data_IF_587118988541
#
_entry.id   IF_587118988541
#
_cell.length_a   1.000
_cell.length_b   1.000
_cell.length_c   1.000
_cell.angle_alpha   90.00
_cell.angle_beta   90.00
_cell.angle_gamma   90.00
#
_symmetry.space_group_name_H-M   'P 1'
#
loop_
_entity.id
_entity.type
_entity.pdbx_description
1 polymer ?
#
# COMPACT_ATOMS: atom_id res chain seq x y z
N UNK A 1 22.26 30.04 -11.60
CA UNK A 1 22.88 28.59 -11.20
C UNK A 1 21.65 28.53 -10.57
N UNK A 2 20.69 27.51 -11.35
CA UNK A 2 19.78 26.78 -10.55
C UNK A 2 19.66 25.46 -9.52
N UNK A 3 19.56 25.69 -8.50
CA UNK A 3 20.02 24.61 -7.85
C UNK A 3 18.42 23.56 -8.30
N UNK A 4 19.30 22.68 -8.30
CA UNK A 4 18.46 21.30 -8.70
C UNK A 4 17.89 20.71 -7.96
N UNK A 5 16.28 20.82 -7.72
CA UNK A 5 15.68 20.31 -6.60
C UNK A 5 15.19 19.20 -7.04
N UNK A 6 16.67 18.30 -7.50
CA UNK A 6 16.25 16.75 -7.63
C UNK A 6 16.01 16.13 -6.33
N UNK A 7 15.17 15.95 -6.02
CA UNK A 7 14.74 14.69 -5.00
C UNK A 7 15.54 13.44 -5.33
N UNK A 8 15.55 12.14 -5.14
CA UNK A 8 15.65 10.64 -5.57
C UNK A 8 14.66 10.65 -6.67
N UNK A 9 15.09 9.88 -7.40
CA UNK A 9 14.70 9.72 -8.80
C UNK A 9 13.65 8.29 -8.64
N UNK A 10 13.01 8.23 -8.69
CA UNK A 10 11.56 7.08 -8.43
C UNK A 10 11.35 6.20 -9.48
N UNK A 11 12.09 5.00 -9.22
CA UNK A 11 12.36 4.12 -10.39
C UNK A 11 10.88 3.37 -10.30
N UNK A 12 9.70 3.48 -11.64
CA UNK A 12 8.45 2.83 -11.20
C UNK A 12 8.56 1.53 -12.54
N UNK A 13 8.13 0.72 -12.71
CA UNK A 13 7.55 -0.59 -13.42
C UNK A 13 6.20 -0.36 -13.49
N UNK A 14 5.64 -0.37 -14.96
CA UNK A 14 4.03 -0.28 -15.31
C UNK A 14 3.79 -1.91 -15.56
N UNK A 15 3.19 -2.50 -15.24
CA UNK A 15 2.35 -4.16 -15.11
C UNK A 15 0.72 -4.10 -15.32
N UNK A 16 0.18 -3.90 -16.95
CA UNK A 16 -1.03 -3.76 -17.21
C UNK A 16 -1.06 -4.69 -18.76
N UNK A 17 -1.56 -5.38 -19.07
CA UNK A 17 -2.11 -6.18 -20.20
C UNK A 17 -2.36 -5.35 -21.58
N UNK A 18 -2.96 -4.21 -21.14
CA UNK A 18 -3.92 -3.41 -22.29
C UNK A 18 -2.23 -2.10 -22.58
N UNK A 19 -1.43 -2.74 -23.65
CA UNK A 19 -0.62 -1.74 -24.39
C UNK A 19 -0.95 -0.04 -24.03
N UNK A 20 -2.21 0.36 -24.23
CA UNK A 20 -2.15 1.53 -24.55
C UNK A 20 -2.83 2.48 -23.35
N UNK A 21 -3.33 1.25 -21.88
CA UNK A 21 -3.22 1.93 -21.10
C UNK A 21 -1.82 2.17 -20.64
N UNK A 22 -0.89 1.21 -20.70
CA UNK A 22 0.84 1.66 -19.87
C UNK A 22 1.45 2.54 -21.06
N UNK A 23 1.68 2.83 -22.22
CA UNK A 23 1.68 4.14 -22.82
C UNK A 23 1.17 5.23 -22.83
N UNK A 24 -0.40 5.67 -22.23
CA UNK A 24 -0.71 6.74 -21.27
C UNK A 24 0.21 6.82 -19.87
N UNK A 25 0.24 5.97 -19.09
CA UNK A 25 0.65 6.07 -17.98
C UNK A 25 2.34 6.35 -18.16
N UNK A 26 3.06 5.70 -19.25
CA UNK A 26 4.43 6.21 -19.42
C UNK A 26 4.27 7.69 -19.72
N UNK A 27 3.62 8.30 -20.86
CA UNK A 27 3.84 9.79 -21.30
C UNK A 27 3.68 10.55 -19.86
N UNK A 28 2.44 10.33 -18.90
CA UNK A 28 1.93 10.99 -17.86
C UNK A 28 3.15 10.84 -17.06
N UNK A 29 3.98 10.10 -16.49
CA UNK A 29 5.03 9.83 -15.82
C UNK A 29 6.22 10.25 -16.34
N UNK A 30 6.82 9.99 -17.70
CA UNK A 30 7.46 10.63 -18.04
C UNK A 30 7.79 12.13 -18.51
N UNK A 31 6.88 12.83 -18.08
CA UNK A 31 6.79 14.15 -18.09
C UNK A 31 7.47 14.63 -16.59
N UNK A 32 7.65 13.64 -15.81
CA UNK A 32 8.13 14.41 -14.24
C UNK A 32 9.39 13.97 -14.53
N UNK A 33 10.20 15.41 -13.92
CA UNK A 33 11.69 15.17 -13.99
C UNK A 33 12.13 14.11 -12.69
N UNK A 34 11.76 13.95 -11.82
CA UNK A 34 11.81 12.36 -10.24
C UNK A 34 11.07 11.25 -10.30
N UNK A 35 10.52 10.95 -11.49
CA UNK A 35 9.95 9.60 -11.93
C UNK A 35 10.81 8.97 -13.09
N UNK A 36 11.26 7.77 -13.41
CA UNK A 36 11.56 7.41 -14.15
C UNK A 36 10.55 6.27 -14.29
N UNK A 37 10.17 5.98 -15.46
CA UNK A 37 9.98 4.30 -16.16
C UNK A 37 10.98 3.57 -16.50
N UNK A 38 11.53 2.35 -15.59
CA UNK A 38 12.59 1.41 -15.78
C UNK A 38 12.11 0.11 -16.24
N UNK A 39 11.39 -0.13 -16.69
CA UNK A 39 10.07 -1.48 -17.18
C UNK A 39 8.70 -1.43 -17.56
N UNK A 40 8.55 -2.27 -18.14
CA UNK A 40 7.08 -2.48 -18.76
C UNK A 40 6.80 -3.83 -18.74
N UNK A 41 5.91 -4.41 -18.56
CA UNK A 41 5.29 -5.51 -18.51
C UNK A 41 3.70 -5.78 -18.68
N UNK A 42 3.23 -7.22 -19.02
CA UNK A 42 2.27 -7.41 -19.73
C UNK A 42 1.45 -8.48 -18.75
N UNK A 43 2.35 -8.98 -18.02
CA UNK A 43 1.94 -9.98 -16.66
C UNK A 43 2.86 -9.95 -15.83
N UNK A 44 2.04 -11.07 -14.59
CA UNK A 44 3.06 -10.38 -13.63
C UNK A 44 4.44 -11.29 -13.72
N UNK A 45 4.52 -12.50 -14.42
CA UNK A 45 5.76 -12.77 -14.82
C UNK A 45 7.19 -12.51 -15.47
N UNK A 46 6.14 -11.15 -16.24
CA UNK A 46 7.39 -9.84 -16.80
C UNK A 46 8.04 -9.11 -15.35
N UNK A 47 6.98 -8.96 -14.30
CA UNK A 47 7.20 -8.32 -13.83
C UNK A 47 8.30 -9.05 -12.47
N UNK A 48 8.24 -9.53 -12.23
CA UNK A 48 9.25 -10.60 -11.73
C UNK A 48 10.57 -10.93 -12.03
N UNK A 49 10.34 -10.87 -14.06
CA UNK A 49 11.62 -10.70 -14.49
C UNK A 49 12.14 -9.76 -14.10
N UNK A 50 12.29 -8.13 -14.51
CA UNK A 50 12.22 -7.00 -14.40
C UNK A 50 12.89 -6.59 -12.51
N UNK A 51 12.03 -7.18 -11.99
CA UNK A 51 12.73 -7.29 -10.40
C UNK A 51 14.42 -7.82 -10.12
N UNK A 52 14.35 -8.70 -10.91
CA UNK A 52 15.27 -9.81 -11.23
C UNK A 52 16.66 -9.20 -11.30
N UNK A 53 16.34 -7.92 -12.33
CA UNK A 53 17.51 -7.25 -12.70
C UNK A 53 17.57 -5.59 -12.76
N UNK A 54 16.35 -4.98 -12.07
CA UNK A 54 16.34 -3.89 -12.43
C UNK A 54 16.21 -3.54 -10.92
N UNK A 55 16.85 -2.56 -10.19
CA UNK A 55 15.84 -2.01 -8.77
C UNK A 55 14.99 -1.24 -9.02
N UNK A 56 13.73 -1.42 -8.28
CA UNK A 56 12.62 -0.82 -8.26
C UNK A 56 12.41 -0.35 -7.60
N UNK A 57 11.50 0.95 -7.31
CA UNK A 57 10.78 1.40 -6.05
C UNK A 57 9.40 1.27 -5.70
N UNK A 58 8.36 1.59 -6.90
CA UNK A 58 7.18 1.21 -7.10
C UNK A 58 6.75 0.51 -8.26
N UNK A 59 5.85 0.07 -8.30
CA UNK A 59 5.54 -1.04 -9.73
C UNK A 59 3.52 -0.72 -9.59
N UNK A 60 3.44 0.00 -10.42
CA UNK A 60 2.19 0.01 -10.94
C UNK A 60 1.36 -1.07 -11.55
N UNK A 61 0.64 -2.03 -10.56
CA UNK A 61 0.10 -3.37 -10.91
C UNK A 61 -1.29 -3.27 -11.38
N UNK A 62 -1.65 -3.93 -12.98
CA UNK A 62 -3.23 -3.81 -12.89
C UNK A 62 -3.30 -5.59 -11.97
N UNK A 63 -4.38 -5.89 -11.64
CA UNK A 63 -5.26 -6.76 -10.90
C UNK A 63 -5.04 -8.05 -12.07
N UNK A 64 -5.81 -7.76 -13.26
CA UNK A 64 -6.29 -8.63 -14.42
C UNK A 64 -5.19 -8.73 -14.91
N UNK A 65 -4.25 -9.54 -15.29
CA UNK A 65 -3.28 -9.97 -16.36
C UNK A 65 -3.12 -11.08 -16.74
N UNK A 66 -2.93 -11.68 -17.69
CA UNK A 66 -3.04 -13.14 -18.12
C UNK A 66 -1.77 -13.36 -17.65
N UNK A 67 -1.85 -14.91 -17.63
CA UNK A 67 -0.50 -16.19 -17.30
C UNK A 67 -0.17 -15.67 -15.66
N UNK A 68 -0.29 -14.61 -14.92
CA UNK A 68 0.14 -14.50 -13.85
C UNK A 68 -0.41 -13.24 -13.41
N UNK A 69 -1.88 -13.11 -12.76
CA UNK A 69 -1.76 -11.81 -11.99
C UNK A 69 -1.55 -11.20 -11.11
N UNK A 70 -2.09 -9.67 -11.29
CA UNK A 70 -1.81 -8.89 -10.32
C UNK A 70 -1.64 -9.33 -8.88
N UNK A 71 -2.33 -10.05 -7.87
CA UNK A 71 -2.42 -10.59 -7.12
C UNK A 71 -1.18 -11.52 -6.58
N UNK A 72 -1.31 -12.28 -7.29
CA UNK A 72 -0.13 -13.39 -7.23
C UNK A 72 1.42 -12.79 -7.72
N UNK A 73 1.25 -11.82 -8.48
CA UNK A 73 2.33 -10.96 -9.17
C UNK A 73 3.32 -10.49 -7.49
N UNK A 74 2.26 -9.85 -7.18
CA UNK A 74 2.36 -8.96 -5.82
C UNK A 74 2.60 -9.74 -4.63
N UNK A 75 2.09 -10.80 -4.13
CA UNK A 75 2.90 -11.79 -3.38
C UNK A 75 4.56 -12.35 -3.49
N UNK A 76 4.20 -12.67 -4.93
CA UNK A 76 5.61 -12.95 -5.27
C UNK A 76 7.16 -11.46 -5.22
N UNK A 77 6.77 -10.41 -6.03
CA UNK A 77 7.29 -9.59 -5.34
C UNK A 77 7.56 -8.94 -4.17
N UNK A 78 6.93 -9.04 -3.27
CA UNK A 78 6.58 -8.91 -1.88
C UNK A 78 7.95 -9.81 -1.55
N UNK A 79 7.43 -11.11 -1.68
CA UNK A 79 8.89 -12.44 -1.03
C UNK A 79 10.28 -11.61 -1.23
N UNK A 80 10.09 -11.92 -2.58
CA UNK A 80 11.28 -11.86 -3.56
C UNK A 80 12.05 -10.31 -2.79
N UNK A 81 12.04 -9.22 -3.22
CA UNK A 81 13.00 -7.89 -3.09
C UNK A 81 12.33 -7.24 -1.83
N UNK A 82 11.53 -6.90 -0.88
CA UNK A 82 11.73 -6.51 0.36
C UNK A 82 11.22 -4.91 -0.26
N UNK A 83 11.86 -4.18 -1.08
CA UNK A 83 12.02 -2.98 -2.00
C UNK A 83 11.17 -2.62 -2.19
N UNK A 84 10.62 -2.96 -3.37
CA UNK A 84 9.50 -3.07 -3.94
C UNK A 84 8.27 -2.40 -3.48
N UNK A 85 7.30 -1.23 -4.05
CA UNK A 85 5.91 -0.84 -3.27
C UNK A 85 5.34 -1.78 -4.08
N UNK A 86 4.23 -2.20 -3.92
CA UNK A 86 3.11 -2.50 -5.10
C UNK A 86 1.98 -1.58 -4.75
N UNK A 87 1.53 -0.80 -5.81
CA UNK A 87 0.36 0.05 -6.05
C UNK A 87 -0.22 -0.52 -7.32
N UNK A 88 -1.65 -1.24 -6.76
CA UNK A 88 -2.79 -1.64 -7.45
C UNK A 88 -3.71 -0.85 -8.16
N UNK A 89 -3.46 -0.77 -9.83
CA UNK A 89 -4.27 -0.18 -10.29
C UNK A 89 -6.04 -1.01 -10.81
N UNK A 90 -6.96 -0.59 -10.47
CA UNK A 90 -8.08 -1.10 -10.84
C UNK A 90 -9.61 -0.22 -11.24
N UNK A 91 -10.26 -1.11 -12.53
CA UNK A 91 -11.20 -0.13 -12.82
C UNK A 91 -12.46 -0.30 -11.98
N UNK A 92 -12.54 -0.90 -11.25
CA UNK A 92 -13.63 -1.04 -10.00
C UNK A 92 -13.32 -0.45 -8.68
N UNK A 93 -14.02 0.36 -8.01
CA UNK A 93 -14.35 0.55 -6.71
C UNK A 93 -14.59 -0.36 -6.00
N UNK A 94 -14.00 -0.89 -4.98
CA UNK A 94 -13.64 -2.34 -3.92
C UNK A 94 -14.22 -3.57 -4.31
N UNK A 95 -13.11 -4.05 -5.43
CA UNK A 95 -13.26 -5.21 -5.99
C UNK A 95 -12.59 -6.50 -4.62
N UNK A 96 -13.47 -7.82 -4.29
CA UNK A 96 -12.50 -8.83 -4.14
C UNK A 96 -10.60 -8.83 -4.24
N UNK A 97 -10.77 -8.31 -5.67
CA UNK A 97 -8.98 -8.31 -5.59
C UNK A 97 -8.04 -7.50 -5.19
N UNK A 98 -8.90 -6.22 -4.57
CA UNK A 98 -8.10 -5.06 -3.95
C UNK A 98 -7.48 -5.50 -3.00
N UNK A 99 -8.93 -6.06 -2.09
CA UNK A 99 -8.48 -7.00 -0.82
C UNK A 99 -7.10 -7.93 -0.56
N UNK A 100 -7.75 -8.92 -2.02
CA UNK A 100 -6.30 -9.67 -2.52
C UNK A 100 -5.24 -9.36 -2.19
N UNK A 101 -4.97 -8.33 -2.90
CA UNK A 101 -4.06 -7.62 -3.51
C UNK A 101 -3.36 -7.09 -1.66
N UNK A 102 -3.87 -6.29 -1.07
CA UNK A 102 -3.68 -5.60 0.16
C UNK A 102 -2.82 -6.91 1.12
N UNK A 103 -3.71 -8.25 0.89
CA UNK A 103 -3.37 -9.25 1.82
C UNK A 103 -1.92 -9.58 0.89
N UNK A 104 -2.00 -9.68 0.03
CA UNK A 104 -0.77 -10.18 -0.97
C UNK A 104 0.40 -9.50 -0.29
N UNK A 105 0.53 -8.10 -0.19
CA UNK A 105 1.37 -6.76 0.35
C UNK A 105 0.99 -5.74 -1.03
N UNK A 106 0.22 -5.93 -0.89
CA UNK A 106 0.31 -4.05 -1.79
C UNK A 106 0.24 -2.97 -0.63
N UNK A 107 0.68 -2.24 -1.57
CA UNK A 107 1.01 -0.66 -0.65
C UNK A 107 -0.29 0.54 -0.67
N UNK A 108 -0.87 0.06 -1.62
CA UNK A 108 -1.98 0.78 -2.27
C UNK A 108 -2.43 0.32 -3.15
N UNK A 109 -4.10 1.01 -3.56
CA UNK A 109 -4.45 0.90 -5.09
C UNK A 109 -5.21 2.34 -5.41
N UNK A 110 -5.04 2.48 -6.79
CA UNK A 110 -6.19 3.69 -7.07
C UNK A 110 -6.65 3.07 -8.52
N UNK A 111 -7.67 4.03 -8.85
CA UNK A 111 -8.68 3.93 -10.20
C UNK A 111 -7.60 3.78 -11.24
N UNK A 112 -7.92 3.26 -12.36
CA UNK A 112 -7.07 3.85 -13.52
C UNK A 112 -7.91 4.85 -14.39
N UNK A 113 -8.66 5.44 -13.59
CA UNK A 113 -9.58 6.55 -14.14
C UNK A 113 -9.59 7.84 -13.54
N UNK A 114 -7.91 7.37 -12.45
CA UNK A 114 -7.80 8.52 -11.60
C UNK A 114 -6.69 9.88 -12.47
N UNK A 115 -7.35 11.08 -11.77
CA UNK A 115 -6.39 12.35 -12.56
C UNK A 115 -4.67 12.00 -12.43
N UNK A 116 -4.22 12.45 -13.63
CA UNK A 116 -2.61 12.45 -13.63
C UNK A 116 -2.05 13.24 -12.29
N UNK A 117 -2.53 14.09 -11.63
CA UNK A 117 -2.16 14.84 -10.54
C UNK A 117 -2.39 13.84 -9.11
N UNK A 118 -3.26 13.41 -9.01
CA UNK A 118 -3.59 12.13 -8.27
C UNK A 118 -2.71 10.59 -8.25
N UNK A 119 -2.34 10.28 -9.05
CA UNK A 119 -1.61 8.79 -9.55
C UNK A 119 0.01 9.76 -9.24
N UNK A 120 0.64 10.58 -9.38
CA UNK A 120 1.69 11.06 -9.17
C UNK A 120 1.96 11.36 -7.30
N UNK A 121 0.77 12.23 -6.56
CA UNK A 121 0.45 12.23 -5.56
C UNK A 121 0.76 10.88 -4.79
N UNK A 122 0.07 9.81 -5.45
CA UNK A 122 -0.33 7.98 -5.13
C UNK A 122 1.38 7.76 -5.25
N UNK A 123 2.05 7.74 -5.91
CA UNK A 123 3.16 7.06 -6.60
C UNK A 123 4.29 7.82 -5.35
N UNK A 124 4.58 8.90 -4.76
CA UNK A 124 5.04 9.81 -3.87
C UNK A 124 5.07 9.75 -2.90
N UNK A 125 3.68 9.26 -2.17
CA UNK A 125 3.16 8.56 -0.76
C UNK A 125 3.46 7.18 -0.48
N UNK A 126 3.20 6.52 -1.73
CA UNK A 126 4.09 4.83 -1.59
C UNK A 126 5.28 5.22 -1.56
N UNK A 127 6.17 5.40 -2.36
CA UNK A 127 7.52 5.90 -1.95
C UNK A 127 7.85 5.80 -0.68
N UNK A 128 7.04 7.22 -0.39
CA UNK A 128 7.65 7.46 1.07
C UNK A 128 7.17 6.47 2.55
N UNK A 129 6.50 5.77 2.00
CA UNK A 129 6.07 5.03 3.20
C UNK A 129 4.86 5.39 3.70
N UNK A 130 3.99 6.28 2.61
CA UNK A 130 2.90 6.49 3.62
C UNK A 130 1.85 5.60 2.65
N UNK A 131 0.10 5.30 3.09
CA UNK A 131 -0.56 4.65 2.44
C UNK A 131 -1.34 5.44 1.89
N UNK A 132 -1.63 4.88 0.37
CA UNK A 132 -2.26 5.65 -0.97
C UNK A 132 -3.81 4.83 -0.50
N UNK A 133 -4.16 4.34 0.09
CA UNK A 133 -5.70 4.30 0.55
C UNK A 133 -6.25 5.57 1.04
N UNK A 134 -7.66 6.38 0.79
CA UNK A 134 -7.60 6.75 1.76
C UNK A 134 -8.34 5.98 3.06
N UNK A 135 -8.43 6.03 4.09
CA UNK A 135 -7.90 5.83 5.11
C UNK A 135 -9.58 5.23 5.52
N UNK A 136 -10.60 6.01 4.85
CA UNK A 136 -12.31 5.92 4.60
C UNK A 136 -12.25 4.35 3.80
N UNK A 137 -11.44 4.40 2.52
CA UNK A 137 -11.76 3.23 1.68
C UNK A 137 -10.87 2.04 2.05
N UNK A 138 -9.90 2.26 2.88
CA UNK A 138 -9.28 1.25 3.12
C UNK A 138 -10.16 0.36 4.47
N UNK A 139 -10.65 1.07 5.26
CA UNK A 139 -11.63 0.94 5.96
C UNK A 139 -12.82 0.10 5.40
N UNK A 140 -13.58 0.61 4.36
CA UNK A 140 -14.80 -0.23 3.62
C UNK A 140 -14.15 -1.09 3.17
N UNK A 141 -13.60 -1.69 2.35
CA UNK A 141 -12.94 -2.96 1.75
C UNK A 141 -12.16 -3.51 3.19
N UNK A 142 -11.85 -2.87 4.08
CA UNK A 142 -12.14 -4.31 5.43
C UNK A 142 -12.82 -4.54 5.76
N UNK A 143 -14.21 -3.59 5.80
CA UNK A 143 -15.29 -4.02 6.83
C UNK A 143 -16.23 -4.59 5.71
N UNK A 144 -16.31 -4.99 4.44
CA UNK A 144 -17.27 -5.88 4.05
C UNK A 144 -16.76 -6.94 3.39
N UNK A 145 -15.17 -6.97 4.13
CA UNK A 145 -14.41 -8.54 3.95
C UNK A 145 -14.32 -9.23 5.04
N UNK A 146 -14.45 -8.67 6.44
CA UNK A 146 -14.22 -8.86 7.43
C UNK A 146 -15.93 -9.48 7.59
N UNK A 147 -16.67 -9.19 7.20
CA UNK A 147 -17.94 -10.12 7.22
C UNK A 147 -17.62 -11.43 6.77
N UNK A 148 -17.19 -11.87 6.09
CA UNK A 148 -16.72 -13.07 5.20
C UNK A 148 -15.61 -13.94 6.21
N UNK A 149 -15.05 -13.67 7.10
CA UNK A 149 -14.48 -14.02 8.18
C UNK A 149 -15.38 -15.23 8.80
N UNK A 150 -14.67 -17.00 8.90
CA UNK A 150 -15.95 -17.13 9.38
C UNK A 150 -15.71 -16.77 11.16
N UNK A 151 -17.00 -16.56 11.48
CA UNK A 151 -17.51 -15.80 13.17
C UNK A 151 -17.31 -17.33 13.84
N UNK A 152 -15.50 -17.18 14.23
CA UNK A 152 -15.26 -18.40 15.26
C UNK A 152 -16.03 -17.56 16.08
N UNK A 153 -16.47 -17.69 17.10
CA UNK A 153 -16.57 -16.84 18.28
C UNK A 153 -15.80 -16.59 19.53
N UNK A 154 -14.54 -17.07 19.04
CA UNK A 154 -13.48 -17.01 19.81
C UNK A 154 -12.63 -15.93 18.77
N UNK A 155 -12.28 -14.65 19.66
CA UNK A 155 -11.24 -13.66 19.39
C UNK A 155 -9.81 -14.60 19.70
N UNK A 156 -9.29 -14.69 18.42
CA UNK A 156 -8.31 -15.47 18.43
C UNK A 156 -7.29 -14.87 19.57
N UNK A 157 -6.14 -15.35 20.46
CA UNK A 157 -5.24 -14.53 21.14
C UNK A 157 -4.64 -13.82 20.40
N UNK A 158 -4.61 -12.26 20.79
CA UNK A 158 -3.47 -11.20 19.66
C UNK A 158 -2.32 -12.38 19.53
N UNK A 159 -1.76 -12.32 18.43
CA UNK A 159 -0.45 -12.54 18.04
C UNK A 159 0.76 -12.21 18.55
N UNK A 160 1.79 -13.11 19.42
CA UNK A 160 2.59 -12.66 19.90
C UNK A 160 3.55 -11.25 19.63
N UNK A 161 3.18 -10.89 18.92
CA UNK A 161 3.92 -9.70 17.86
C UNK A 161 3.20 -8.22 18.36
N UNK A 162 2.13 -8.26 18.76
CA UNK A 162 1.03 -7.05 19.20
C UNK A 162 1.70 -6.75 20.97
N UNK A 163 2.27 -8.14 21.49
CA UNK A 163 2.36 -7.60 22.97
C UNK A 163 4.28 -7.32 22.71
N UNK A 164 4.57 -6.85 22.13
CA UNK A 164 5.91 -5.99 21.71
C UNK A 164 5.47 -4.48 21.44
N UNK A 165 4.30 -4.12 21.13
CA UNK A 165 3.92 -2.80 21.50
C UNK A 165 3.66 -2.10 22.62
N UNK A 166 4.16 -1.10 22.97
CA UNK A 166 4.16 -0.32 24.11
C UNK A 166 2.50 0.05 24.03
N UNK A 167 1.73 0.82 25.23
CA UNK A 167 0.16 0.80 25.08
C UNK A 167 0.01 1.84 24.26
N UNK A 168 1.19 2.70 24.16
CA UNK A 168 0.77 4.14 22.69
C UNK A 168 1.22 3.23 22.06
N UNK A 169 1.71 2.78 21.35
CA UNK A 169 1.83 2.27 20.02
C UNK A 169 0.63 1.22 19.51
N UNK A 170 0.01 0.70 20.57
CA UNK A 170 -0.93 0.04 20.03
C UNK A 170 -2.62 0.98 20.00
N UNK A 171 -2.14 2.29 20.50
CA UNK A 171 -3.46 3.00 20.70
C UNK A 171 -3.06 3.56 19.15
N UNK A 172 -1.89 4.24 19.03
CA UNK A 172 -1.74 4.59 17.32
C UNK A 172 -2.15 3.38 16.47
N UNK A 173 -1.50 2.33 16.50
CA UNK A 173 -2.03 1.19 15.53
C UNK A 173 -3.45 0.84 15.63
N UNK A 174 -4.46 1.19 16.27
CA UNK A 174 -5.57 0.96 16.44
C UNK A 174 -6.25 2.71 15.55
N UNK A 175 -5.55 3.54 15.72
CA UNK A 175 -6.30 4.75 15.75
C UNK A 175 -5.71 4.78 13.86
N UNK A 176 -4.54 4.45 13.07
CA UNK A 176 -4.04 4.15 12.09
C UNK A 176 -4.91 2.79 11.60
N UNK A 177 -5.46 1.66 12.36
CA UNK A 177 -7.01 1.45 11.40
C UNK A 177 -8.30 1.44 11.26
N UNK A 178 -8.29 2.43 12.28
CA UNK A 178 -9.80 3.62 12.42
C UNK A 178 -9.60 4.00 11.06
N UNK A 179 -8.16 4.19 10.16
CA UNK A 179 -7.71 5.21 9.27
C UNK A 179 -7.81 6.75 9.41
N UNK A 180 -7.45 7.42 10.56
CA UNK A 180 -6.79 8.24 10.56
C UNK A 180 -5.70 8.68 10.31
N UNK A 181 -5.36 9.52 9.70
CA UNK A 181 -4.47 10.36 9.04
C UNK A 181 -3.23 10.69 10.20
N UNK A 182 -2.01 10.89 10.28
CA UNK A 182 -1.14 11.41 11.07
C UNK A 182 -1.29 12.70 11.77
N UNK A 183 -2.20 13.42 11.36
CA UNK A 183 -2.46 15.06 11.59
C UNK A 183 -3.68 14.78 12.56
N UNK A 184 -4.84 14.07 12.38
CA UNK A 184 -5.93 13.43 13.44
C UNK A 184 -5.47 12.64 14.43
N UNK A 185 -4.46 11.74 14.19
CA UNK A 185 -3.91 11.24 15.38
C UNK A 185 -3.27 11.88 16.64
N UNK A 186 -2.75 13.15 15.68
CA UNK A 186 -1.83 14.31 16.51
C UNK A 186 -2.53 14.66 17.67
N UNK A 187 -4.11 15.25 16.71
CA UNK A 187 -4.57 15.89 17.27
C UNK A 187 -5.77 15.62 18.62
N UNK A 188 -5.83 13.70 18.12
CA UNK A 188 -6.48 13.45 19.40
C UNK A 188 -5.38 12.76 20.29
N UNK A 189 -4.28 12.82 20.59
CA UNK A 189 -3.64 11.92 20.91
C UNK A 189 -2.63 13.02 21.79
N UNK A 190 -3.21 14.99 20.98
CA UNK A 190 -2.69 15.66 21.90
C UNK A 190 -1.25 15.67 21.75
N UNK A 191 -0.19 15.63 20.82
CA UNK A 191 1.06 15.47 20.44
C UNK A 191 1.52 15.95 19.17
N UNK A 192 2.21 15.96 18.81
CA UNK A 192 2.89 16.65 17.29
C UNK A 192 3.17 15.60 16.55
N UNK A 193 2.79 15.77 15.33
CA UNK A 193 3.07 15.05 13.91
C UNK A 193 4.00 13.85 13.52
N UNK A 194 5.03 14.98 13.77
CA UNK A 194 6.21 14.40 14.11
C UNK A 194 6.85 12.82 15.16
N UNK A 195 6.01 12.94 16.55
CA UNK A 195 5.63 12.35 17.00
C UNK A 195 4.99 10.90 16.97
N UNK A 196 4.06 11.20 16.18
CA UNK A 196 2.86 10.27 15.75
C UNK A 196 4.04 9.79 14.63
N UNK A 197 4.54 10.16 13.54
CA UNK A 197 5.27 9.71 12.33
C UNK A 197 6.55 8.74 13.30
N UNK A 198 6.73 9.00 14.74
CA UNK A 198 7.76 8.63 15.45
C UNK A 198 7.54 6.85 15.77
N UNK A 199 6.24 7.05 16.49
CA UNK A 199 5.36 6.22 16.66
C UNK A 199 4.90 4.93 15.78
N UNK A 200 4.59 5.65 14.29
CA UNK A 200 4.05 4.68 13.36
C UNK A 200 5.32 3.55 13.06
N UNK A 201 6.03 4.91 12.90
CA UNK A 201 7.30 3.86 12.00
C UNK A 201 8.22 2.74 13.44
N UNK A 202 7.95 2.82 14.55
CA UNK A 202 8.27 1.83 15.57
C UNK A 202 6.97 0.64 15.51
N UNK A 203 5.82 1.31 15.30
CA UNK A 203 5.14 0.19 15.10
C UNK A 203 5.45 -0.98 14.02
N UNK A 204 5.51 -0.25 13.03
CA UNK A 204 5.94 -0.92 11.54
C UNK A 204 7.15 -1.55 11.66
N UNK A 205 8.05 -1.51 12.33
CA UNK A 205 9.63 -1.64 12.70
C UNK A 205 9.53 -3.31 13.67
N UNK A 206 8.66 -2.94 14.59
CA UNK A 206 8.55 -3.93 15.49
C UNK A 206 7.39 -5.15 15.08
N UNK A 207 6.52 -4.50 14.09
CA UNK A 207 5.56 -5.86 13.81
C UNK A 207 5.86 -6.25 12.45
N UNK A 208 7.45 -5.65 11.84
CA UNK A 208 8.03 -6.47 10.37
C UNK A 208 7.15 -6.00 9.05
N UNK A 209 6.57 -4.75 9.46
CA UNK A 209 5.66 -4.44 8.51
C UNK A 209 6.13 -3.39 7.55
N UNK A 210 5.70 -3.68 6.26
CA UNK A 210 6.63 -2.49 5.18
C UNK A 210 5.70 -1.41 5.10
N UNK A 211 4.58 -0.90 5.25
CA UNK A 211 4.02 0.20 5.18
C UNK A 211 3.16 0.36 6.28
N UNK A 212 1.52 1.74 5.98
CA UNK A 212 0.73 1.58 6.54
C UNK A 212 -0.40 0.48 6.53
N UNK A 213 -0.71 0.50 5.33
CA UNK A 213 -1.43 -0.74 5.26
C UNK A 213 -1.64 -1.43 5.53
N UNK A 214 -0.24 -2.15 5.35
CA UNK A 214 -0.07 -3.70 6.38
C UNK A 214 -0.37 -3.58 7.83
N UNK A 215 -0.24 -2.38 8.45
CA UNK A 215 -0.45 -2.69 9.53
C UNK A 215 -2.17 -2.43 10.09
N UNK A 216 -2.69 -1.65 9.23
CA UNK A 216 -4.12 -1.42 9.38
C UNK A 216 -4.68 -3.28 8.63
N UNK A 217 -4.33 -3.85 7.58
CA UNK A 217 -4.33 -5.30 7.56
C UNK A 217 -4.58 -6.42 8.58
N UNK A 218 -2.95 -5.80 9.52
CA UNK A 218 -2.85 -7.04 10.50
C UNK A 218 -3.96 -6.58 11.94
N UNK A 219 -3.98 -5.55 11.68
CA UNK A 219 -5.18 -4.76 13.04
C UNK A 219 -6.68 -5.51 12.88
N UNK A 220 -7.19 -5.40 11.91
CA UNK A 220 -8.34 -5.97 11.43
C UNK A 220 -7.99 -7.61 11.18
N UNK A 221 -7.42 -8.23 10.90
CA UNK A 221 -7.05 -10.03 11.11
C UNK A 221 -7.18 -9.92 12.37
N UNK A 222 -6.30 -9.64 13.25
CA UNK A 222 -6.09 -9.65 14.37
C UNK A 222 -6.67 -9.42 15.27
N UNK A 223 -8.49 -9.07 15.39
CA UNK A 223 -9.44 -8.40 15.89
C UNK A 223 -8.86 -7.57 16.51
N UNK A 224 -7.85 -6.48 16.46
CA UNK A 224 -7.37 -5.34 17.50
C UNK A 224 -8.71 -4.15 17.29
N UNK A 225 -8.78 -4.27 16.18
CA UNK A 225 -9.98 -3.28 15.87
C UNK A 225 -11.09 -4.46 15.10
N UNK A 226 -12.44 -3.66 15.59
CA UNK A 226 -13.59 -4.71 14.85
C UNK A 226 -14.57 -3.76 14.55
N UNK A 227 -15.29 -4.17 13.10
CA UNK A 227 -15.66 -3.31 12.29
C UNK A 227 -17.36 -2.73 12.75
N UNK A 228 -17.33 -3.44 13.65
CA UNK A 228 -18.73 -2.77 14.78
C UNK A 228 -18.48 -1.76 15.73
N UNK A 229 -17.50 -1.69 16.43
CA UNK A 229 -16.64 -0.65 17.63
C UNK A 229 -16.32 0.51 16.83
N UNK A 230 -16.31 1.41 15.30
CA UNK A 230 -15.63 1.95 14.94
C UNK A 230 -16.53 3.21 14.37
#
# INVERSE_FOLDING_TARGET
VTESQNGPEIRVVLADDQKLVREGFRLVLGAQANIDVVGEAEDGEGVLDILRTLPVDVILMDVRMPRMDGVEATRRSCATTGSARVLILTIFDLDEYAYAALKAGASGFILKDVSPADLLSAIRSVHSGEAVVAPSTTRRLLDQFTGQLPNTGETPPPPASLEELTPREREVLALMARGLSNAEIAGRLVVSETTVKTHVGRVLTKLDLRDRVQAVVLAYETGLVNARNA
#
